data_IF_350031567096
#
_entry.id   IF_350031567096
#
_cell.length_a   1.000
_cell.length_b   1.000
_cell.length_c   1.000
_cell.angle_alpha   90.00
_cell.angle_beta   90.00
_cell.angle_gamma   90.00
#
_symmetry.space_group_name_H-M   'P 1'
#
loop_
_entity.id
_entity.type
_entity.pdbx_description
1 polymer ?
#
# COMPACT_ATOMS: atom_id res chain seq x y z
N UNK A 1 -6.56 11.16 -21.15
CA UNK A 1 -5.17 10.44 -21.11
C UNK A 1 -5.06 8.98 -21.63
N UNK A 2 -4.14 8.58 -22.55
CA UNK A 2 -3.65 7.11 -22.94
C UNK A 2 -2.80 6.85 -21.96
N UNK A 3 -2.93 6.43 -20.43
CA UNK A 3 -2.09 5.50 -19.84
C UNK A 3 -0.62 4.67 -20.80
N UNK A 4 -1.47 3.82 -21.24
CA UNK A 4 -0.44 2.58 -21.60
C UNK A 4 0.76 3.31 -23.25
N UNK A 5 0.16 4.81 -23.67
CA UNK A 5 1.00 5.86 -24.58
C UNK A 5 1.81 6.40 -23.69
N UNK A 6 1.99 6.39 -22.32
CA UNK A 6 2.59 7.43 -21.38
C UNK A 6 3.40 6.23 -20.91
N UNK A 7 3.61 4.79 -20.82
CA UNK A 7 4.28 3.86 -20.04
C UNK A 7 5.31 3.53 -21.36
N UNK A 8 4.94 3.88 -22.42
CA UNK A 8 5.53 3.32 -23.90
C UNK A 8 6.55 5.12 -24.29
N UNK A 9 6.29 5.89 -23.67
CA UNK A 9 7.28 7.29 -23.96
C UNK A 9 8.42 7.31 -22.51
N UNK A 10 8.15 6.83 -20.92
CA UNK A 10 8.97 6.47 -20.46
C UNK A 10 10.02 5.59 -20.87
N UNK A 11 9.27 4.41 -21.49
CA UNK A 11 10.44 3.29 -22.22
C UNK A 11 11.32 4.17 -23.14
N UNK A 12 10.75 4.69 -24.04
CA UNK A 12 11.68 5.25 -25.08
C UNK A 12 12.51 6.83 -24.80
N UNK A 13 12.23 7.68 -23.32
CA UNK A 13 12.25 8.69 -22.89
C UNK A 13 14.48 8.49 -23.29
N UNK A 14 14.92 9.56 -23.35
CA UNK A 14 16.50 9.25 -22.94
C UNK A 14 16.74 8.84 -21.78
N UNK A 15 17.78 7.89 -21.58
CA UNK A 15 18.12 7.76 -20.19
C UNK A 15 19.09 8.73 -20.06
N UNK A 16 19.48 9.37 -18.75
CA UNK A 16 20.16 9.77 -18.21
C UNK A 16 20.86 9.75 -16.66
N UNK A 17 21.76 10.26 -16.45
CA UNK A 17 22.49 10.21 -14.41
C UNK A 17 22.03 11.70 -14.09
N UNK A 18 20.95 10.80 -12.62
CA UNK A 18 19.86 11.50 -12.12
C UNK A 18 20.54 11.98 -10.93
N UNK A 19 21.59 12.89 -10.16
CA UNK A 19 21.87 13.30 -8.67
C UNK A 19 20.62 12.01 -7.62
N UNK A 20 21.44 11.24 -6.80
CA UNK A 20 19.88 10.71 -6.17
C UNK A 20 19.47 11.43 -5.27
N UNK A 21 20.19 12.65 -4.59
CA UNK A 21 19.78 13.73 -4.01
C UNK A 21 18.81 14.58 -4.27
N UNK A 22 18.76 14.85 -5.71
CA UNK A 22 17.49 15.34 -6.70
C UNK A 22 16.45 14.84 -6.75
N UNK A 23 16.10 13.60 -6.04
CA UNK A 23 14.84 12.34 -6.11
C UNK A 23 14.52 12.67 -5.32
N UNK A 24 13.10 12.78 -5.36
CA UNK A 24 11.80 12.98 -4.35
C UNK A 24 10.96 11.83 -4.00
N UNK A 25 10.98 11.36 -3.12
CA UNK A 25 9.73 10.29 -2.78
C UNK A 25 8.24 10.81 -2.17
N UNK A 26 7.24 10.46 -2.65
CA UNK A 26 5.85 10.72 -2.68
C UNK A 26 4.95 9.18 -1.77
N UNK A 27 4.75 8.80 -0.42
CA UNK A 27 3.94 7.84 -0.55
C UNK A 27 2.74 7.62 -1.30
N UNK A 28 2.02 9.08 -1.98
CA UNK A 28 1.08 8.96 -2.76
C UNK A 28 1.35 7.66 -4.12
N UNK A 29 3.08 8.11 -4.13
CA UNK A 29 3.34 6.99 -5.93
C UNK A 29 3.94 5.95 -5.25
N UNK A 30 3.51 5.37 -4.09
CA UNK A 30 4.53 4.34 -3.76
C UNK A 30 3.31 2.78 -3.73
N UNK A 31 2.87 1.98 -4.23
CA UNK A 31 1.62 1.27 -4.34
C UNK A 31 2.30 0.29 -3.46
N UNK A 32 3.04 0.09 -2.86
CA UNK A 32 3.41 -1.04 -1.97
C UNK A 32 3.01 -0.86 -0.52
N UNK A 33 1.68 -0.46 -0.27
CA UNK A 33 1.07 -0.11 1.14
C UNK A 33 0.77 -1.51 1.98
N UNK A 34 2.07 -1.14 3.05
CA UNK A 34 2.19 -2.35 4.08
C UNK A 34 0.52 -2.79 4.60
N UNK A 35 -0.07 -1.76 5.11
CA UNK A 35 -1.32 -1.82 5.97
C UNK A 35 -1.95 -2.46 5.20
N UNK A 36 -2.75 -2.07 3.81
CA UNK A 36 -3.90 -3.11 3.40
C UNK A 36 -3.23 -4.69 3.28
N UNK A 37 -1.99 -4.85 3.48
CA UNK A 37 -1.78 -6.01 3.36
C UNK A 37 -1.60 -6.86 4.90
N UNK A 38 -2.45 -8.16 4.36
CA UNK A 38 -2.60 -9.05 6.06
C UNK A 38 -2.34 -9.27 6.72
N UNK A 39 -1.82 -9.53 7.61
CA UNK A 39 -0.54 -9.69 8.70
C UNK A 39 0.15 -10.41 8.71
N UNK A 40 -0.68 -11.90 8.48
CA UNK A 40 0.42 -13.17 7.92
C UNK A 40 0.84 -13.47 7.05
N UNK A 41 0.73 -12.29 5.83
CA UNK A 41 1.61 -11.92 5.11
C UNK A 41 2.71 -11.11 4.95
N UNK A 42 2.70 -10.09 5.89
CA UNK A 42 3.28 -8.86 5.66
C UNK A 42 4.99 -9.19 5.92
N UNK A 43 4.99 -9.95 7.10
CA UNK A 43 6.67 -10.68 7.28
C UNK A 43 7.55 -11.04 6.01
N UNK A 44 6.81 -11.85 5.51
CA UNK A 44 7.40 -12.67 4.29
C UNK A 44 7.63 -11.63 3.15
N UNK A 45 6.41 -10.48 2.79
CA UNK A 45 6.34 -9.55 1.76
C UNK A 45 7.75 -8.80 2.30
N UNK A 46 7.74 -8.42 3.07
CA UNK A 46 8.96 -7.44 3.80
C UNK A 46 10.52 -8.29 3.52
N UNK A 47 10.82 -9.43 3.97
CA UNK A 47 11.88 -10.59 3.81
C UNK A 47 11.71 -10.83 2.32
N UNK A 48 11.08 -10.67 1.71
CA UNK A 48 11.43 -10.55 0.26
C UNK A 48 11.83 -9.06 -0.33
N UNK A 49 10.98 -8.37 -0.10
CA UNK A 49 11.62 -6.71 -0.62
C UNK A 49 13.27 -6.33 0.15
N UNK A 50 13.27 -7.00 1.67
CA UNK A 50 14.68 -6.95 2.03
C UNK A 50 15.48 -7.71 1.11
N UNK A 51 15.53 -8.68 0.96
CA UNK A 51 16.31 -9.83 -0.12
C UNK A 51 16.15 -8.75 -1.36
N UNK A 52 15.34 -8.64 -2.49
CA UNK A 52 15.61 -7.62 -3.10
C UNK A 52 16.56 -6.64 -3.55
N UNK A 53 16.09 -5.99 -2.64
CA UNK A 53 17.59 -5.39 -2.38
C UNK A 53 18.61 -5.45 -2.32
N UNK A 54 18.97 -6.06 -1.27
CA UNK A 54 19.93 -6.47 -1.38
C UNK A 54 20.69 -7.60 -2.59
N UNK A 55 19.73 -8.41 -3.05
CA UNK A 55 20.59 -8.58 -4.37
C UNK A 55 20.69 -7.62 -5.40
N UNK A 56 19.85 -6.52 -6.00
CA UNK A 56 19.98 -5.38 -6.69
C UNK A 56 21.55 -4.55 -6.13
N UNK A 57 21.77 -4.51 -4.43
CA UNK A 57 22.43 -4.07 -4.19
C UNK A 57 24.31 -4.41 -4.07
N UNK A 58 24.36 -5.84 -4.09
CA UNK A 58 25.25 -6.73 -4.73
C UNK A 58 25.89 -6.30 -6.08
N UNK A 59 24.72 -6.31 -7.05
CA UNK A 59 24.86 -6.56 -8.27
C UNK A 59 26.20 -5.17 -8.38
N UNK A 60 25.33 -3.51 -8.03
CA UNK A 60 25.97 -2.82 -7.94
C UNK A 60 27.11 -2.38 -7.16
N UNK A 61 27.49 -3.48 -6.23
CA UNK A 61 29.07 -3.53 -5.56
C UNK A 61 30.03 -4.24 -6.16
N UNK A 62 29.17 -5.40 -6.66
CA UNK A 62 30.33 -6.18 -8.21
C UNK A 62 31.21 -5.13 -9.09
N UNK A 63 30.64 -3.84 -9.64
CA UNK A 63 31.51 -2.92 -10.42
C UNK A 63 30.65 -2.09 -10.05
N UNK A 64 31.57 -0.86 -10.23
CA UNK A 64 31.53 0.51 -10.77
C UNK A 64 31.10 0.91 -11.68
N UNK A 65 31.27 0.24 -12.44
CA UNK A 65 30.03 -0.02 -13.84
C UNK A 65 29.43 -0.52 -14.14
N UNK A 66 28.40 -1.00 -13.08
CA UNK A 66 27.26 -1.83 -13.58
C UNK A 66 25.87 -0.72 -13.22
N UNK A 67 25.01 -0.75 -14.29
CA UNK A 67 23.91 0.03 -13.92
C UNK A 67 23.00 -0.72 -13.53
N UNK A 68 22.14 -0.64 -12.93
CA UNK A 68 20.15 -1.13 -13.09
C UNK A 68 19.39 -0.63 -13.90
N UNK A 69 18.69 -1.09 -14.73
CA UNK A 69 16.99 -0.46 -15.35
C UNK A 69 16.80 0.77 -14.59
N UNK A 70 17.00 2.03 -15.63
CA UNK A 70 15.99 3.58 -15.58
C UNK A 70 15.67 3.55 -14.30
N UNK A 71 15.67 4.40 -13.52
CA UNK A 71 13.86 4.53 -12.76
C UNK A 71 13.18 5.22 -13.44
N UNK A 72 11.97 5.25 -13.19
CA UNK A 72 11.51 6.65 -14.22
C UNK A 72 10.60 7.25 -12.90
N UNK A 73 10.67 8.47 -13.60
CA UNK A 73 10.75 9.89 -13.02
C UNK A 73 9.64 11.06 -13.44
N UNK A 74 9.10 11.26 -12.61
CA UNK A 74 8.01 12.47 -12.67
C UNK A 74 8.50 13.62 -12.92
N UNK A 75 8.69 14.77 -13.73
CA UNK A 75 8.96 16.07 -13.59
C UNK A 75 7.67 16.71 -13.28
N UNK A 76 7.31 17.47 -12.50
CA UNK A 76 6.29 17.88 -11.70
C UNK A 76 6.73 19.25 -11.45
N UNK A 77 6.23 19.92 -12.58
CA UNK A 77 6.57 21.97 -12.87
C UNK A 77 5.63 22.70 -12.08
N UNK A 78 4.00 21.83 -11.96
CA UNK A 78 3.26 22.58 -11.55
C UNK A 78 3.03 22.27 -9.70
N UNK A 79 3.10 23.55 -8.60
CA UNK A 79 3.33 23.51 -7.47
C UNK A 79 1.78 22.80 -6.70
N UNK A 80 0.99 22.61 -7.33
CA UNK A 80 -0.46 21.92 -6.69
C UNK A 80 -0.70 20.64 -7.14
N UNK A 81 -1.01 19.60 -6.28
CA UNK A 81 -0.86 19.61 -4.99
C UNK A 81 0.16 18.90 -4.06
N UNK A 82 1.79 19.20 -4.98
CA UNK A 82 2.87 19.08 -4.11
C UNK A 82 3.79 19.73 -4.96
N UNK A 83 5.15 20.14 -4.00
CA UNK A 83 6.31 21.20 -4.55
C UNK A 83 6.32 20.44 -5.66
N UNK A 84 7.03 21.25 -6.81
CA UNK A 84 7.48 21.19 -7.96
C UNK A 84 9.22 20.42 -8.01
N UNK A 85 9.29 19.46 -8.56
CA UNK A 85 9.94 18.86 -8.96
C UNK A 85 10.12 17.08 -9.09
N UNK A 86 11.41 16.28 -9.20
CA UNK A 86 11.50 15.58 -10.04
C UNK A 86 11.13 13.80 -9.09
N UNK A 87 10.19 13.52 -9.23
CA UNK A 87 9.77 12.29 -8.38
C UNK A 87 9.50 11.24 -8.62
N UNK A 88 9.89 10.52 -7.78
CA UNK A 88 9.60 8.90 -7.99
C UNK A 88 8.69 7.80 -8.28
N UNK A 89 8.29 7.28 -9.64
CA UNK A 89 7.10 7.13 -10.01
C UNK A 89 7.14 5.67 -9.74
N UNK A 90 8.60 5.04 -10.33
CA UNK A 90 8.74 3.43 -10.41
C UNK A 90 10.56 3.42 -10.39
N UNK A 91 10.58 2.48 -9.56
CA UNK A 91 12.31 2.09 -9.13
C UNK A 91 12.39 1.84 -7.70
N UNK A 92 11.21 2.34 -6.58
CA UNK A 92 11.45 2.42 -5.34
C UNK A 92 12.98 1.40 -5.07
N UNK A 93 13.02 0.37 -5.03
CA UNK A 93 13.80 -0.79 -4.68
C UNK A 93 15.36 -0.43 -5.33
N UNK A 94 15.19 -0.08 -7.10
CA UNK A 94 16.91 0.39 -7.35
C UNK A 94 17.03 1.25 -6.75
N UNK A 95 16.52 2.64 -6.64
CA UNK A 95 16.88 3.62 -5.25
C UNK A 95 16.96 3.13 -3.97
N UNK A 96 16.86 2.59 -3.27
CA UNK A 96 16.95 2.09 -2.31
C UNK A 96 18.39 1.05 -2.04
N UNK A 97 18.47 0.28 -3.17
CA UNK A 97 19.74 -0.67 -3.57
C UNK A 97 21.49 0.69 -4.13
N UNK A 98 20.72 1.37 -4.48
CA UNK A 98 21.53 2.27 -5.09
C UNK A 98 22.39 3.64 -4.17
N UNK A 99 21.50 3.80 -3.05
CA UNK A 99 21.56 4.56 -1.87
C UNK A 99 22.36 3.90 -0.46
N UNK A 100 22.04 2.24 -0.80
CA UNK A 100 22.95 1.57 0.00
C UNK A 100 24.02 1.19 -0.66
N UNK A 101 24.55 1.04 -1.41
CA UNK A 101 25.56 1.06 -2.30
C UNK A 101 26.70 2.38 -2.16
N UNK A 102 26.17 3.43 -1.72
CA UNK A 102 26.62 4.53 -1.40
C UNK A 102 26.88 5.18 -3.14
N UNK A 103 25.95 5.06 -4.29
CA UNK A 103 26.14 5.76 -5.23
C UNK A 103 25.55 6.82 -5.15
N UNK A 104 26.30 8.07 -5.70
CA UNK A 104 25.47 9.59 -6.52
C UNK A 104 24.54 9.68 -7.04
N UNK A 105 24.44 8.67 -8.08
CA UNK A 105 23.65 8.84 -9.39
C UNK A 105 23.17 7.65 -9.98
N UNK A 106 21.64 8.18 -10.38
CA UNK A 106 20.98 6.68 -11.06
C UNK A 106 20.94 6.70 -12.41
N UNK A 107 20.06 5.61 -13.06
CA UNK A 107 20.10 6.25 -14.76
C UNK A 107 18.34 6.31 -14.30
N UNK A 108 17.53 7.38 -15.24
CA UNK A 108 16.69 7.68 -15.07
C UNK A 108 16.06 8.16 -16.08
N UNK A 109 15.09 7.87 -17.02
CA UNK A 109 13.95 8.36 -17.72
C UNK A 109 13.10 9.15 -17.19
N UNK A 110 13.04 10.40 -17.63
CA UNK A 110 12.02 11.35 -16.90
C UNK A 110 11.27 12.03 -17.87
N UNK A 111 9.89 12.30 -17.57
CA UNK A 111 8.78 12.86 -18.35
C UNK A 111 8.19 13.71 -17.27
N UNK A 112 7.79 14.80 -18.26
CA UNK A 112 6.62 15.54 -17.83
C UNK A 112 5.57 15.40 -17.74
N UNK A 113 4.96 15.71 -16.37
CA UNK A 113 3.63 15.18 -16.64
C UNK A 113 2.94 16.11 -15.30
N UNK A 114 1.50 16.62 -14.89
CA UNK A 114 0.96 16.43 -14.34
C UNK A 114 0.80 15.34 -13.06
N UNK A 115 0.53 16.02 -11.72
CA UNK A 115 0.75 15.09 -10.30
C UNK A 115 -0.37 13.71 -10.40
N UNK A 116 -1.67 13.82 -10.93
CA UNK A 116 -2.59 12.88 -11.21
C UNK A 116 -2.13 11.57 -12.35
N UNK A 117 -1.12 11.85 -13.44
CA UNK A 117 -0.76 11.39 -14.56
C UNK A 117 0.24 10.50 -13.70
N UNK A 118 0.92 10.89 -12.66
CA UNK A 118 2.13 10.17 -12.00
C UNK A 118 1.65 9.59 -11.28
N UNK A 119 0.13 9.86 -10.38
CA UNK A 119 0.13 9.06 -9.34
C UNK A 119 -0.78 7.65 -10.74
N UNK A 120 -1.28 7.88 -11.48
CA UNK A 120 -1.83 6.48 -12.33
C UNK A 120 -0.96 5.74 -12.60
N UNK A 121 -0.08 6.72 -13.28
CA UNK A 121 1.11 5.56 -14.31
C UNK A 121 1.76 4.72 -13.16
N UNK A 122 2.18 5.13 -11.69
CA UNK A 122 2.73 4.25 -10.38
C UNK A 122 1.66 3.55 -9.90
N UNK A 123 0.97 3.40 -9.88
CA UNK A 123 -0.44 2.07 -9.85
C UNK A 123 -0.30 1.27 -11.21
N UNK A 124 -0.32 1.76 -12.21
CA UNK A 124 -0.18 0.82 -13.61
C UNK A 124 1.21 0.18 -13.55
N UNK A 125 2.15 0.54 -13.39
CA UNK A 125 3.39 0.22 -13.84
C UNK A 125 4.08 -0.90 -13.09
N UNK A 126 3.47 -0.77 -11.66
CA UNK A 126 3.58 -1.53 -10.57
C UNK A 126 3.30 -2.95 -10.81
N UNK A 127 1.96 -3.13 -11.28
CA UNK A 127 1.24 -4.46 -11.62
C UNK A 127 1.20 -5.11 -13.12
N UNK A 128 2.21 -4.37 -13.63
CA UNK A 128 2.28 -4.99 -14.84
C UNK A 128 3.51 -5.41 -15.21
N UNK A 129 4.53 -6.07 -14.62
CA UNK A 129 5.11 -6.26 -13.88
C UNK A 129 6.43 -7.42 -13.93
N UNK A 130 7.65 -6.87 -14.09
CA UNK A 130 9.30 -7.41 -14.06
C UNK A 130 9.86 -7.29 -12.97
N UNK A 131 8.94 -6.79 -12.00
CA UNK A 131 9.60 -6.43 -10.61
C UNK A 131 8.86 -7.57 -9.56
N UNK A 132 9.45 -7.79 -8.23
CA UNK A 132 8.76 -8.28 -7.34
C UNK A 132 7.39 -7.85 -7.14
N UNK A 133 6.73 -9.06 -7.32
CA UNK A 133 5.12 -8.80 -7.60
C UNK A 133 4.51 -8.32 -6.52
N UNK A 134 3.57 -7.54 -6.27
CA UNK A 134 2.44 -6.85 -5.30
C UNK A 134 1.88 -7.72 -4.88
N UNK A 135 1.60 -8.15 -3.25
CA UNK A 135 0.36 -8.43 -3.16
C UNK A 135 -1.25 -8.44 -3.29
N UNK A 136 -1.82 -9.84 -3.87
CA UNK A 136 -3.08 -9.22 -4.18
C UNK A 136 -3.62 -8.36 -3.83
N UNK A 137 -4.05 -7.95 -2.50
CA UNK A 137 -4.95 -6.79 -1.95
C UNK A 137 -4.35 -5.41 -2.75
N UNK A 138 -2.71 -5.45 -3.15
CA UNK A 138 -2.05 -4.11 -3.05
C UNK A 138 -2.31 -4.07 -4.73
N UNK A 139 -2.41 -4.62 -5.38
CA UNK A 139 -3.36 -4.97 -6.82
C UNK A 139 -4.43 -4.19 -7.35
N UNK A 140 -5.00 -4.82 -6.05
CA UNK A 140 -6.63 -4.66 -5.88
C UNK A 140 -6.85 -2.94 -5.70
N UNK A 141 -6.07 -2.83 -4.63
CA UNK A 141 -6.10 -1.44 -4.29
C UNK A 141 -5.89 -0.61 -5.29
N UNK A 142 -4.24 -0.65 -6.04
CA UNK A 142 -3.78 0.08 -7.15
C UNK A 142 -4.87 -0.15 -8.27
N UNK A 143 -5.56 -0.80 -8.66
CA UNK A 143 -6.73 -0.57 -9.54
C UNK A 143 -7.68 0.51 -8.97
N UNK A 144 -7.92 0.37 -8.13
CA UNK A 144 -9.36 0.70 -7.60
C UNK A 144 -8.84 2.04 -7.48
N UNK A 145 -8.11 3.19 -7.07
CA UNK A 145 -7.13 4.01 -7.23
C UNK A 145 -7.13 4.59 -8.90
N UNK A 146 -6.75 3.59 -9.74
CA UNK A 146 -6.47 4.41 -11.10
C UNK A 146 -8.19 4.04 -11.43
N UNK A 147 -8.95 3.38 -10.86
CA UNK A 147 -10.04 3.72 -11.44
C UNK A 147 -11.00 4.98 -11.16
N UNK A 148 -10.44 5.27 -9.60
CA UNK A 148 -10.79 6.92 -8.72
C UNK A 148 -10.13 8.16 -10.08
N UNK A 149 -9.22 7.91 -10.36
CA UNK A 149 -8.73 8.93 -11.72
C UNK A 149 -9.56 8.80 -12.58
N UNK A 150 -9.44 7.64 -13.20
CA UNK A 150 -9.85 7.19 -14.85
C UNK A 150 -11.62 7.89 -14.95
N UNK A 151 -12.41 7.64 -13.81
CA UNK A 151 -13.91 7.86 -14.14
C UNK A 151 -14.03 9.45 -13.13
N UNK A 152 -13.15 9.84 -12.96
CA UNK A 152 -13.34 11.08 -11.60
C UNK A 152 -14.23 10.58 -10.73
N UNK A 153 -13.51 9.28 -9.84
CA UNK A 153 -14.32 9.41 -8.94
C UNK A 153 -15.83 8.76 -8.78
N UNK A 154 -15.98 8.07 -10.21
CA UNK A 154 -17.28 7.93 -10.55
C UNK A 154 -18.32 8.26 -11.33
N UNK A 155 -18.10 9.63 -11.32
CA UNK A 155 -18.90 10.86 -11.59
C UNK A 155 -19.04 10.42 -13.33
N UNK A 156 -18.02 10.09 -13.98
CA UNK A 156 -17.69 9.55 -15.47
C UNK A 156 -18.06 7.46 -15.67
N UNK A 157 -18.51 7.21 -16.29
CA UNK A 157 -18.00 6.14 -17.11
C UNK A 157 -16.36 5.68 -17.54
N UNK A 158 -15.97 4.62 -18.02
CA UNK A 158 -14.89 4.46 -18.10
C UNK A 158 -14.49 4.80 -20.08
N UNK A 159 -13.53 5.59 -19.97
CA UNK A 159 -13.66 6.45 -21.28
C UNK A 159 -13.16 5.68 -22.37
N UNK A 160 -13.47 6.27 -23.74
CA UNK A 160 -13.13 5.15 -24.96
C UNK A 160 -11.59 4.49 -24.52
N UNK A 161 -11.48 3.45 -25.15
CA UNK A 161 -10.39 2.48 -25.33
C UNK A 161 -10.28 1.82 -24.02
N UNK A 162 -10.91 2.38 -22.73
CA UNK A 162 -10.95 1.47 -21.64
C UNK A 162 -11.83 0.21 -21.52
N UNK A 163 -11.69 -0.95 -20.98
CA UNK A 163 -12.61 -1.78 -20.26
C UNK A 163 -12.47 -2.64 -19.36
N UNK A 164 -13.54 -2.88 -19.03
CA UNK A 164 -13.47 -3.79 -17.45
C UNK A 164 -12.09 -5.10 -17.77
N UNK A 165 -12.25 -5.90 -18.86
CA UNK A 165 -11.29 -6.89 -19.22
C UNK A 165 -9.71 -6.19 -19.09
N UNK A 166 -9.47 -4.99 -19.92
CA UNK A 166 -8.66 -4.17 -20.02
C UNK A 166 -7.63 -3.88 -18.57
N UNK A 167 -8.43 -3.15 -17.53
CA UNK A 167 -8.29 -2.98 -16.43
C UNK A 167 -7.82 -4.30 -15.63
N UNK A 168 -9.12 -5.57 -15.44
CA UNK A 168 -9.01 -6.75 -14.92
C UNK A 168 -7.27 -7.17 -15.47
N UNK A 169 -6.94 -7.45 -16.44
CA UNK A 169 -6.06 -7.74 -17.00
C UNK A 169 -4.63 -6.89 -17.13
N UNK A 170 -4.58 -5.57 -16.42
CA UNK A 170 -3.67 -4.50 -16.42
C UNK A 170 -2.85 -4.92 -14.86
N UNK A 171 -3.94 -5.31 -13.84
CA UNK A 171 -4.41 -5.19 -12.47
C UNK A 171 -3.71 -6.66 -11.94
N UNK A 172 -4.07 -7.36 -12.90
CA UNK A 172 -4.24 -9.26 -12.51
C UNK A 172 -5.27 -9.58 -11.43
N UNK A 173 -6.70 -8.52 -11.75
CA UNK A 173 -7.23 -8.98 -10.79
C UNK A 173 -8.64 -9.54 -11.99
N UNK A 174 -10.18 -9.78 -11.61
CA UNK A 174 -10.88 -10.75 -12.27
C UNK A 174 -11.59 -9.45 -12.48
N UNK A 175 -12.86 -9.58 -13.85
CA UNK A 175 -13.50 -8.20 -14.31
C UNK A 175 -14.75 -8.48 -13.19
N UNK A 176 -15.26 -9.21 -12.58
CA UNK A 176 -16.10 -8.84 -11.49
C UNK A 176 -15.67 -8.36 -10.42
N UNK A 177 -14.24 -8.19 -9.95
CA UNK A 177 -13.99 -7.24 -9.13
C UNK A 177 -14.03 -6.10 -9.59
N UNK A 178 -13.64 -5.36 -11.02
CA UNK A 178 -13.68 -4.02 -11.73
C UNK A 178 -14.84 -3.36 -11.41
N UNK A 179 -15.99 -4.80 -12.05
CA UNK A 179 -17.42 -4.33 -11.91
C UNK A 179 -17.98 -3.81 -10.64
N UNK A 180 -17.47 -4.49 -9.80
CA UNK A 180 -17.82 -4.38 -8.47
C UNK A 180 -17.33 -2.67 -7.70
N UNK A 181 -15.80 -2.28 -8.25
CA UNK A 181 -15.21 -1.33 -7.92
C UNK A 181 -15.72 -0.08 -8.73
N UNK A 182 -16.57 0.11 -9.97
CA UNK A 182 -17.13 0.70 -10.54
C UNK A 182 -18.74 0.93 -10.05
N UNK A 183 -19.51 0.46 -9.41
CA UNK A 183 -20.41 -0.11 -9.14
C UNK A 183 -20.61 0.76 -7.60
N UNK A 184 -19.06 0.76 -6.69
CA UNK A 184 -19.38 1.16 -5.61
C UNK A 184 -18.50 2.76 -6.00
N UNK A 185 -17.68 3.39 -7.22
CA UNK A 185 -17.05 4.35 -7.03
C UNK A 185 -18.11 5.30 -6.81
N UNK A 186 -19.43 5.96 -7.47
CA UNK A 186 -19.87 7.28 -6.90
C UNK A 186 -20.98 7.04 -5.74
N UNK A 187 -20.46 5.89 -4.65
CA UNK A 187 -21.13 5.70 -3.49
C UNK A 187 -20.29 6.06 -2.52
N UNK A 188 -19.12 6.53 -2.63
CA UNK A 188 -18.20 6.09 -1.50
C UNK A 188 -18.03 7.84 -1.42
N UNK A 189 -18.61 7.97 0.18
CA UNK A 189 -18.07 9.37 0.76
C UNK A 189 -16.63 9.33 1.75
N UNK A 190 -15.64 9.86 1.13
CA UNK A 190 -14.24 9.80 1.39
C UNK A 190 -14.30 10.34 3.09
N UNK A 191 -15.15 11.49 3.70
CA UNK A 191 -15.46 11.58 5.16
C UNK A 191 -15.78 10.31 6.22
N UNK A 192 -16.60 10.16 5.78
CA UNK A 192 -16.72 8.44 6.05
C UNK A 192 -15.65 7.82 6.83
N UNK A 193 -14.66 8.14 6.01
CA UNK A 193 -13.25 6.97 6.57
C UNK A 193 -11.95 7.68 7.46
N UNK A 194 -11.36 7.46 7.75
CA UNK A 194 -10.63 7.69 8.73
C UNK A 194 -9.16 7.72 8.32
N UNK A 195 -8.44 9.00 8.24
CA UNK A 195 -7.23 9.55 7.40
C UNK A 195 -6.19 8.45 7.02
N UNK A 196 -6.14 7.46 7.99
CA UNK A 196 -5.30 6.87 7.06
C UNK A 196 -5.82 5.05 6.12
N UNK A 197 -7.30 5.19 6.21
CA UNK A 197 -7.97 4.46 4.70
C UNK A 197 -7.63 5.31 3.59
N UNK A 198 -7.64 6.57 3.87
CA UNK A 198 -7.15 7.77 2.43
C UNK A 198 -5.94 6.56 1.73
N UNK A 199 -6.25 7.33 0.57
CA UNK A 199 -4.45 6.73 -0.27
C UNK A 199 -4.29 8.92 -0.14
N UNK A 200 -2.85 8.64 -0.36
CA UNK A 200 -2.63 10.11 0.24
C UNK A 200 -2.83 11.15 -1.66
N UNK A 201 -2.53 9.78 -2.66
CA UNK A 201 -2.48 10.14 -4.58
C UNK A 201 -3.59 10.84 -4.97
N UNK A 202 -5.11 10.43 -4.44
CA UNK A 202 -5.95 10.53 -4.85
C UNK A 202 -7.39 10.96 -3.90
N UNK A 203 -6.41 11.03 -2.97
CA UNK A 203 -7.47 11.33 -1.92
C UNK A 203 -8.98 10.67 -2.00
N UNK A 204 -8.76 9.57 -2.05
CA UNK A 204 -10.09 8.56 -1.95
C UNK A 204 -9.37 7.08 -1.31
N UNK A 205 -10.73 6.71 -0.56
CA UNK A 205 -10.49 5.67 0.41
C UNK A 205 -9.94 4.60 -0.28
N UNK A 206 -8.85 3.23 0.33
CA UNK A 206 -8.73 2.28 0.03
C UNK A 206 -9.64 1.27 0.07
N UNK A 207 -9.54 0.52 -1.67
CA UNK A 207 -10.29 -0.35 -1.62
C UNK A 207 -10.72 -1.49 -0.61
N UNK A 208 -9.61 -1.97 0.43
CA UNK A 208 -10.04 -2.91 1.33
C UNK A 208 -11.21 -2.09 2.52
N UNK A 209 -11.12 -1.02 2.75
CA UNK A 209 -11.93 -0.56 3.80
C UNK A 209 -13.40 0.13 3.01
N UNK A 210 -13.36 0.20 1.80
CA UNK A 210 -14.66 0.17 1.35
C UNK A 210 -15.31 -0.82 1.05
N UNK A 211 -14.50 -2.21 1.02
CA UNK A 211 -15.18 -3.35 0.97
C UNK A 211 -15.63 -3.56 1.88
N UNK A 212 -14.93 -3.58 3.27
CA UNK A 212 -14.90 -3.78 4.63
C UNK A 212 -16.43 -3.05 4.85
N UNK A 213 -16.65 -1.99 4.67
CA UNK A 213 -17.41 -1.03 5.45
C UNK A 213 -19.04 -1.20 4.30
N UNK A 214 -18.80 -1.58 2.83
CA UNK A 214 -20.16 -2.47 2.50
C UNK A 214 -19.93 -4.00 2.39
N UNK A 215 -19.78 -4.55 3.53
CA UNK A 215 -19.69 -6.11 3.64
C UNK A 215 -20.92 -6.61 3.91
N UNK A 216 -21.92 -7.16 3.67
CA UNK A 216 -22.77 -8.09 4.09
C UNK A 216 -23.07 -8.40 5.59
N UNK A 217 -22.07 -8.46 5.88
CA UNK A 217 -21.51 -8.83 7.43
C UNK A 217 -21.73 -7.66 8.30
N UNK A 218 -21.50 -6.29 8.03
CA UNK A 218 -21.14 -5.39 9.17
C UNK A 218 -22.98 -4.20 8.50
N UNK A 219 -23.53 -4.83 7.82
CA UNK A 219 -25.07 -4.25 7.59
C UNK A 219 -26.17 -4.61 7.72
N UNK A 220 -25.72 -5.92 8.81
CA UNK A 220 -26.88 -7.15 9.27
C UNK A 220 -26.80 -7.17 10.49
N UNK A 221 -25.85 -6.16 11.88
CA UNK A 221 -25.92 -6.72 12.78
C UNK A 221 -27.37 -5.55 13.65
N UNK A 222 -28.59 -6.34 13.74
CA UNK A 222 -29.21 -5.96 14.98
C UNK A 222 -28.33 -5.35 15.95
N UNK A 223 -28.93 -4.49 17.24
CA UNK A 223 -28.76 -4.78 18.20
C UNK A 223 -28.80 -5.76 19.42
N UNK A 224 -28.97 -7.04 19.29
CA UNK A 224 -28.68 -8.26 19.49
C UNK A 224 -26.88 -8.83 19.15
N UNK A 225 -26.40 -8.19 18.57
CA UNK A 225 -25.15 -8.84 17.91
C UNK A 225 -23.96 -8.43 18.68
N UNK A 226 -23.89 -7.61 20.07
CA UNK A 226 -22.80 -7.23 21.03
C UNK A 226 -22.48 -8.71 21.49
N UNK A 227 -23.58 -9.73 21.29
CA UNK A 227 -22.88 -11.00 21.75
C UNK A 227 -22.01 -11.65 20.86
N UNK A 228 -22.67 -11.99 19.35
CA UNK A 228 -21.42 -12.45 18.15
C UNK A 228 -20.88 -11.70 18.37
N UNK A 229 -20.72 -10.25 18.31
CA UNK A 229 -19.17 -9.36 18.24
C UNK A 229 -18.22 -10.10 18.94
N UNK A 230 -18.73 -10.11 20.60
CA UNK A 230 -18.50 -10.65 21.67
C UNK A 230 -17.28 -12.01 21.69
N UNK A 231 -18.53 -13.07 20.56
CA UNK A 231 -17.80 -14.38 20.25
C UNK A 231 -16.89 -14.23 19.42
N UNK A 232 -17.14 -13.44 18.29
CA UNK A 232 -16.21 -13.29 17.40
C UNK A 232 -14.73 -12.72 17.85
N UNK A 233 -14.87 -11.96 19.09
CA UNK A 233 -13.52 -11.17 19.34
C UNK A 233 -12.97 -12.12 20.29
N UNK A 234 -13.82 -13.06 20.87
CA UNK A 234 -13.15 -14.24 21.68
C UNK A 234 -12.50 -15.13 20.87
N UNK A 235 -12.91 -15.24 19.80
CA UNK A 235 -12.25 -16.89 18.75
C UNK A 235 -10.81 -16.07 18.19
N UNK A 236 -11.33 -14.39 17.84
CA UNK A 236 -10.03 -13.79 16.88
C UNK A 236 -8.67 -14.25 18.36
N UNK A 237 -8.91 -13.53 19.68
CA UNK A 237 -8.40 -13.31 20.55
C UNK A 237 -7.52 -14.67 21.20
N UNK A 238 -8.45 -15.86 21.36
CA UNK A 238 -7.86 -17.56 21.44
C UNK A 238 -7.19 -18.09 20.14
N UNK A 239 -7.57 -17.56 18.77
CA UNK A 239 -6.35 -17.78 18.07
C UNK A 239 -5.23 -17.15 17.41
N UNK A 240 -4.69 -16.14 18.32
CA UNK A 240 -3.67 -15.22 18.65
C UNK A 240 -2.96 -15.83 20.27
N UNK A 241 -4.04 -15.95 20.95
CA UNK A 241 -2.96 -16.86 22.15
C UNK A 241 -2.62 -18.22 21.78
N UNK A 242 -2.67 -18.72 20.22
CA UNK A 242 -2.57 -20.35 19.91
C UNK A 242 -1.11 -19.95 19.40
N UNK A 243 -1.44 -18.65 18.89
CA UNK A 243 0.24 -18.60 17.51
C UNK A 243 1.45 -17.93 18.25
N UNK A 244 1.08 -17.23 19.53
CA UNK A 244 1.96 -17.24 20.52
C UNK A 244 2.54 -17.72 21.39
N UNK A 245 1.47 -19.33 22.05
CA UNK A 245 1.50 -20.22 22.71
C UNK A 245 3.27 -20.85 22.61
N UNK A 246 3.59 -21.14 23.04
CA UNK A 246 4.87 -21.56 23.40
C UNK A 246 6.28 -20.29 23.16
N UNK A 247 5.53 -19.51 23.03
CA UNK A 247 6.90 -17.89 23.20
C UNK A 247 7.21 -17.54 24.31
N UNK A 248 8.10 -17.00 24.85
CA UNK A 248 8.32 -16.58 26.04
C UNK A 248 7.48 -15.50 26.54
N UNK A 249 7.45 -15.08 27.83
CA UNK A 249 6.41 -14.12 28.06
C UNK A 249 6.70 -12.37 27.67
N UNK A 250 8.09 -12.14 27.55
CA UNK A 250 8.61 -10.99 26.91
C UNK A 250 8.06 -11.00 25.73
N UNK A 251 8.46 -12.09 24.64
CA UNK A 251 8.18 -12.15 23.62
C UNK A 251 6.86 -11.96 23.16
N UNK A 252 6.02 -12.95 24.27
CA UNK A 252 4.30 -12.32 23.67
C UNK A 252 3.84 -10.70 24.08
N UNK A 253 4.44 -10.45 25.25
CA UNK A 253 4.14 -8.82 25.58
C UNK A 253 4.37 -8.09 24.34
N UNK A 254 5.57 -8.26 23.73
CA UNK A 254 5.99 -7.42 22.68
C UNK A 254 5.30 -7.71 21.31
N UNK A 255 4.82 -8.80 21.04
CA UNK A 255 4.29 -9.34 19.74
C UNK A 255 2.41 -8.23 19.79
N UNK A 256 1.82 -8.46 21.02
CA UNK A 256 0.56 -7.99 21.46
C UNK A 256 0.88 -6.16 21.70
N UNK A 257 1.69 -5.66 21.78
CA UNK A 257 2.33 -4.62 21.69
C UNK A 257 2.30 -3.70 20.23
N UNK A 258 3.11 -4.73 19.62
CA UNK A 258 3.12 -4.60 17.91
C UNK A 258 2.10 -4.54 17.01
N UNK A 259 0.88 -5.55 17.86
CA UNK A 259 -0.27 -5.80 16.94
C UNK A 259 -1.48 -4.86 17.49
N UNK A 260 -1.22 -4.04 18.52
CA UNK A 260 -2.02 -3.23 19.04
C UNK A 260 -1.32 -1.72 18.31
N UNK A 261 -0.05 -1.42 18.12
CA UNK A 261 0.30 0.16 17.70
C UNK A 261 0.13 -0.54 16.08
N UNK A 262 0.16 -1.55 15.43
CA UNK A 262 -0.12 -1.59 13.84
C UNK A 262 -1.61 -1.44 13.76
N UNK A 263 -2.66 -1.34 14.67
CA UNK A 263 -3.59 -0.88 14.25
C UNK A 263 -4.77 0.34 15.16
N UNK A 264 -3.26 1.09 15.94
CA UNK A 264 -3.32 2.31 16.67
C UNK A 264 -2.72 3.28 16.01
N UNK A 265 -3.50 4.30 15.24
CA UNK A 265 -3.40 5.66 15.01
C UNK A 265 -3.72 6.37 16.33
N UNK A 266 -3.05 7.51 16.48
CA UNK A 266 -3.47 8.25 18.20
C UNK A 266 -4.81 8.87 18.43
N UNK A 267 -5.55 8.47 17.75
CA UNK A 267 -7.32 8.66 17.86
C UNK A 267 -8.08 7.01 18.67
N UNK A 268 -7.06 6.06 18.78
CA UNK A 268 -7.56 4.66 19.29
C UNK A 268 -6.92 4.25 20.54
N UNK A 269 -6.34 5.42 21.24
CA UNK A 269 -5.07 5.16 22.18
C UNK A 269 -6.20 4.38 23.83
N UNK A 270 -7.12 4.92 23.95
CA UNK A 270 -7.92 4.31 24.90
C UNK A 270 -8.90 2.99 24.60
N UNK A 271 -9.05 2.21 23.77
CA UNK A 271 -9.23 0.65 22.89
C UNK A 271 -8.55 0.05 23.26
N UNK A 272 -7.15 0.47 23.35
CA UNK A 272 -6.00 -0.58 22.64
C UNK A 272 -5.53 -0.69 24.61
N UNK A 273 -5.93 0.40 25.51
CA UNK A 273 -5.44 0.63 26.93
C UNK A 273 -6.50 -0.95 27.25
N UNK A 274 -7.35 -0.85 26.89
CA UNK A 274 -8.82 -1.80 27.80
C UNK A 274 -8.58 -3.19 27.64
N UNK A 275 -8.02 -2.98 25.67
CA UNK A 275 -7.43 -4.58 25.39
C UNK A 275 -6.29 -4.96 26.49
N UNK A 276 -5.12 -4.24 26.18
CA UNK A 276 -4.18 -4.54 27.31
C UNK A 276 -4.08 -4.88 28.46
N UNK A 277 -5.19 -4.04 29.49
CA UNK A 277 -5.43 -4.71 30.70
C UNK A 277 -6.20 -5.92 30.99
N UNK A 278 -7.09 -6.21 30.24
CA UNK A 278 -7.59 -7.85 29.44
C UNK A 278 -6.42 -8.82 29.98
N UNK A 279 -5.67 -8.60 29.34
CA UNK A 279 -4.48 -9.18 28.89
C UNK A 279 -2.92 -9.42 30.33
N UNK A 280 -3.47 -8.29 31.24
CA UNK A 280 -2.35 -8.45 32.31
C UNK A 280 -2.43 -9.31 33.23
N UNK A 281 -1.81 -10.16 33.63
CA UNK A 281 -1.95 -11.52 34.68
C UNK A 281 -2.30 -10.66 36.12
N UNK A 282 -3.73 -10.90 36.80
CA UNK A 282 -3.73 -10.19 38.07
C UNK A 282 -2.43 -10.63 38.62
N UNK A 283 -2.25 -9.56 39.81
CA UNK A 283 -1.13 -9.22 40.75
C UNK A 283 -1.36 -10.47 41.49
N UNK A 284 -0.77 -11.35 41.79
CA UNK A 284 -0.69 -12.79 42.72
C UNK A 284 -1.34 -11.53 43.84
N UNK A 285 -1.94 -11.85 45.04
CA UNK A 285 -2.36 -11.19 46.20
C UNK A 285 -0.95 -12.52 47.04
N UNK A 286 -0.19 -11.95 48.01
CA UNK A 286 0.61 -12.14 48.97
C UNK A 286 -0.20 -13.37 49.44
N UNK A 287 0.28 -14.80 49.56
CA UNK A 287 -0.78 -15.75 50.74
C UNK A 287 -0.40 -15.10 52.24
N UNK A 288 -1.25 -15.34 53.26
CA UNK A 288 -1.26 -15.01 54.51
C UNK A 288 -0.44 -15.78 54.97
N UNK A 289 0.62 -15.76 56.31
CA UNK A 289 1.55 -16.73 56.88
C UNK A 289 0.56 -17.11 57.98
#
# INVERSE_FOLDING_TARGET
>A
MNYDATLELFRRSPQQLLPIGNVRLADALQPRVARIVPIRDKGRIEQAREQHIATLRLALEASEQTQLDPVWIADIRHAEPVAPGLYLVDGHHRLAAYRQARRDAIPANILPMDWHAAVAVSKLVNCTGRSLALHKEQCRDAAWQYLAILTHRGANGLPKGESLRLVAGRFGISKNTVSSMLTYLPRVVPTEFHSLAIDPGTGWPRWRYVREANSPWQTSLPSSDQQQLDRDAERVARNIVKLVDGSSPAVRARALEMLANDEVDATDQLASVELLARFSPSPCLPCPN
#
